data_IF_261659950012
#
_entry.id   IF_261659950012
#
_cell.length_a   1.000
_cell.length_b   1.000
_cell.length_c   1.000
_cell.angle_alpha   90.00
_cell.angle_beta   90.00
_cell.angle_gamma   90.00
#
_symmetry.space_group_name_H-M   'P 1'
#
loop_
_entity.id
_entity.type
_entity.pdbx_description
1 polymer ?
#
# COMPACT_ATOMS: atom_id res chain seq x y z
N UNK A 1 7.64 -8.01 3.90
CA UNK A 1 7.26 -7.18 4.01
C UNK A 1 5.75 -7.52 4.73
N UNK A 2 5.40 -6.20 6.01
CA UNK A 2 4.10 -7.51 6.74
C UNK A 2 2.90 -7.44 6.20
N UNK A 3 2.26 -6.61 5.22
CA UNK A 3 1.39 -6.29 4.45
C UNK A 3 1.48 -7.69 3.63
N UNK A 4 2.47 -8.14 3.00
CA UNK A 4 2.40 -9.15 2.16
C UNK A 4 2.27 -10.78 2.87
N UNK A 5 2.79 -10.86 4.22
CA UNK A 5 2.36 -11.98 4.85
C UNK A 5 1.53 -12.19 5.16
N UNK A 6 0.47 -11.00 5.65
CA UNK A 6 -1.05 -11.04 5.90
C UNK A 6 -1.62 -11.74 4.79
N UNK A 7 -1.79 -11.03 4.05
CA UNK A 7 -2.45 -11.18 2.78
C UNK A 7 -1.87 -12.80 2.25
N UNK A 8 -0.70 -13.43 2.21
CA UNK A 8 -0.68 -14.93 2.37
C UNK A 8 -1.28 -15.62 3.26
N UNK A 9 -1.31 -14.74 4.77
CA UNK A 9 -2.22 -15.71 5.54
C UNK A 9 -3.91 -15.77 4.64
N UNK A 10 -3.79 -14.41 4.74
CA UNK A 10 -5.65 -14.01 4.38
C UNK A 10 -6.16 -15.38 3.20
N UNK A 11 -5.20 -15.20 2.16
CA UNK A 11 -5.56 -16.44 0.99
C UNK A 11 -5.79 -17.68 1.23
N UNK A 12 -4.66 -18.24 2.43
CA UNK A 12 -4.76 -19.41 2.75
C UNK A 12 -5.43 -19.94 3.76
N UNK A 13 -6.02 -18.85 4.45
CA UNK A 13 -6.81 -19.47 6.03
C UNK A 13 -7.93 -18.74 5.82
N UNK A 14 -8.62 -18.43 4.55
CA UNK A 14 -10.08 -17.94 4.95
C UNK A 14 -11.43 -17.88 5.44
N UNK A 15 -11.11 -19.00 5.81
CA UNK A 15 -12.01 -20.01 7.21
C UNK A 15 -11.51 -19.85 8.63
N UNK A 16 -10.66 -18.90 8.49
CA UNK A 16 -10.37 -19.45 10.06
C UNK A 16 -10.86 -18.12 10.65
N UNK A 17 -11.36 -18.43 12.05
CA UNK A 17 -11.80 -17.59 12.88
C UNK A 17 -10.62 -16.35 13.24
N UNK A 18 -9.48 -15.55 12.58
CA UNK A 18 -8.70 -14.91 12.74
C UNK A 18 -8.67 -14.25 11.39
N UNK A 19 -9.24 -14.55 10.43
CA UNK A 19 -9.57 -13.98 9.21
C UNK A 19 -9.95 -12.49 9.02
N UNK A 20 -10.54 -12.37 9.68
CA UNK A 20 -11.38 -10.88 9.79
C UNK A 20 -10.66 -10.18 10.51
N UNK A 21 -9.83 -10.53 12.01
CA UNK A 21 -8.93 -9.69 12.86
C UNK A 21 -7.27 -9.11 11.82
N UNK A 22 -6.98 -10.22 10.69
CA UNK A 22 -6.23 -10.41 9.46
C UNK A 22 -6.41 -9.55 8.86
N UNK A 23 -6.89 -9.34 8.64
CA UNK A 23 -8.28 -8.73 7.44
C UNK A 23 -7.81 -6.78 8.11
N UNK A 24 -8.64 -6.60 9.26
CA UNK A 24 -8.24 -5.30 9.40
C UNK A 24 -6.88 -4.90 9.48
N UNK A 25 -6.18 -6.34 10.30
CA UNK A 25 -4.57 -5.39 10.13
C UNK A 25 -4.00 -5.45 9.01
N UNK A 26 -4.36 -5.70 7.65
CA UNK A 26 -3.58 -6.04 6.42
C UNK A 26 -3.90 -4.96 6.09
N UNK A 27 -5.61 -4.22 6.05
CA UNK A 27 -5.73 -2.76 5.92
C UNK A 27 -5.00 -1.92 6.31
N UNK A 28 -4.48 -2.05 7.54
CA UNK A 28 -3.71 -0.80 8.42
C UNK A 28 -2.93 -1.17 7.61
N UNK A 29 -1.81 -1.73 7.64
CA UNK A 29 -0.46 -2.06 6.94
C UNK A 29 -0.58 -1.42 5.44
N UNK A 30 -1.60 -1.38 4.91
CA UNK A 30 -1.72 -0.94 3.13
C UNK A 30 -2.00 0.71 3.84
N UNK A 31 -2.58 1.07 4.16
CA UNK A 31 -3.19 2.79 4.52
C UNK A 31 -1.63 2.92 5.00
N UNK A 32 -0.64 2.91 5.98
CA UNK A 32 0.98 3.08 6.70
C UNK A 32 1.77 2.34 5.02
N UNK A 33 1.03 2.07 4.13
CA UNK A 33 2.30 1.64 3.03
C UNK A 33 2.08 3.19 2.55
N UNK A 34 0.89 3.53 1.65
CA UNK A 34 0.49 4.46 0.96
C UNK A 34 0.71 5.55 1.31
N UNK A 35 0.03 5.63 2.47
CA UNK A 35 -0.07 7.32 3.36
C UNK A 35 1.02 7.78 4.45
N UNK A 36 1.45 6.56 4.79
CA UNK A 36 2.41 6.49 5.94
C UNK A 36 2.04 6.68 7.49
N UNK A 37 2.01 6.98 8.51
CA UNK A 37 1.74 7.39 9.54
C UNK A 37 1.02 9.00 9.88
N UNK A 38 0.10 9.47 10.53
CA UNK A 38 -0.24 11.08 10.58
C UNK A 38 1.45 11.59 11.04
N UNK A 39 1.96 10.94 12.04
CA UNK A 39 3.41 11.67 12.25
C UNK A 39 4.26 11.87 11.17
N UNK A 40 4.42 10.79 10.39
CA UNK A 40 5.40 10.26 9.23
C UNK A 40 4.63 10.08 8.20
N UNK A 41 4.51 11.13 6.84
CA UNK A 41 3.40 10.57 5.97
C UNK A 41 4.42 10.27 4.95
N UNK A 42 3.93 9.48 3.73
CA UNK A 42 5.42 9.64 2.81
C UNK A 42 6.23 10.06 2.06
N UNK A 43 5.18 11.33 1.83
CA UNK A 43 5.36 12.60 1.21
C UNK A 43 5.97 13.45 2.26
N UNK A 44 6.94 14.62 1.98
CA UNK A 44 7.25 15.24 2.78
C UNK A 44 5.86 16.71 3.16
N UNK A 45 5.60 16.65 3.63
CA UNK A 45 4.78 18.02 3.76
C UNK A 45 4.95 19.08 3.49
N UNK A 46 6.23 20.11 3.56
CA UNK A 46 6.85 20.86 3.35
C UNK A 46 6.91 21.10 1.46
N UNK A 47 7.25 20.08 1.09
CA UNK A 47 7.96 19.92 -0.62
C UNK A 47 6.96 18.84 -1.70
N UNK A 48 6.02 18.19 -0.42
CA UNK A 48 4.82 17.55 -1.82
C UNK A 48 6.01 16.31 -2.77
N UNK A 49 6.82 16.24 -2.23
CA UNK A 49 7.61 15.18 -3.12
C UNK A 49 7.73 13.49 -2.22
N UNK A 50 7.71 12.63 -2.72
CA UNK A 50 8.12 11.39 -1.66
C UNK A 50 9.56 11.54 -1.12
N UNK A 51 9.67 10.99 0.31
CA UNK A 51 10.62 11.13 0.90
C UNK A 51 11.71 9.76 0.60
N UNK A 52 12.63 10.19 0.50
CA UNK A 52 13.95 9.23 -0.18
C UNK A 52 13.95 8.39 0.46
N UNK A 53 14.06 8.06 1.61
CA UNK A 53 13.70 6.65 2.56
C UNK A 53 12.57 5.79 2.20
N UNK A 54 11.52 6.37 1.63
CA UNK A 54 10.42 5.66 1.47
C UNK A 54 10.58 5.13 0.35
N UNK A 55 10.93 6.07 -0.76
CA UNK A 55 11.48 5.89 -2.10
C UNK A 55 12.47 4.83 -2.30
N UNK A 56 13.49 4.28 -1.72
CA UNK A 56 14.67 3.38 -1.38
C UNK A 56 12.98 2.18 -0.93
N UNK A 57 12.13 1.93 -0.04
CA UNK A 57 11.96 0.87 0.35
C UNK A 57 10.38 -0.01 -0.64
N UNK A 58 10.07 1.47 -1.33
CA UNK A 58 9.51 0.79 -2.59
C UNK A 58 9.65 0.25 -3.90
N UNK A 59 11.26 0.92 -3.99
CA UNK A 59 12.32 0.15 -5.11
C UNK A 59 12.77 -1.20 -4.85
N UNK A 60 12.50 -1.53 -3.27
CA UNK A 60 13.44 -2.68 -2.90
C UNK A 60 11.96 -3.91 -3.09
N UNK A 61 10.77 -3.37 -2.54
CA UNK A 61 9.74 -3.96 -2.70
C UNK A 61 8.70 -4.33 -3.66
N UNK A 62 9.19 -3.37 -4.94
CA UNK A 62 8.33 -4.14 -6.31
C UNK A 62 9.40 -5.01 -7.16
N UNK A 63 10.62 -5.50 -6.57
CA UNK A 63 11.23 -6.54 -6.76
C UNK A 63 10.78 -7.73 -6.28
N UNK A 64 10.00 -8.10 -5.22
CA UNK A 64 9.54 -8.91 -4.74
C UNK A 64 8.84 -10.04 -5.51
N UNK A 65 9.20 -11.16 -5.83
CA UNK A 65 8.38 -11.77 -6.88
C UNK A 65 7.03 -12.78 -6.32
N UNK A 66 6.15 -12.92 -7.13
CA UNK A 66 5.43 -13.66 -6.24
C UNK A 66 3.75 -13.32 -6.86
N UNK A 67 2.60 -14.32 -6.98
CA UNK A 67 1.57 -13.94 -7.16
C UNK A 67 0.86 -13.00 -6.15
N UNK A 68 0.57 -11.58 -5.77
CA UNK A 68 0.09 -10.71 -4.87
C UNK A 68 -0.42 -9.72 -5.40
N UNK A 69 -1.38 -9.09 -5.08
CA UNK A 69 -1.97 -8.32 -5.38
C UNK A 69 -1.73 -7.06 -4.86
N UNK A 70 -1.06 -7.22 -3.42
CA UNK A 70 -0.47 -5.74 -2.75
C UNK A 70 0.87 -5.72 -3.44
N UNK A 71 1.59 -6.61 -4.44
CA UNK A 71 2.92 -5.96 -4.44
C UNK A 71 2.62 -5.25 -6.03
N UNK A 72 1.60 -6.24 -6.84
CA UNK A 72 1.13 -5.63 -8.10
C UNK A 72 0.37 -3.97 -8.07
N UNK A 73 -0.27 -3.90 -6.50
CA UNK A 73 -0.93 -2.42 -6.77
C UNK A 73 0.32 -1.31 -5.91
N UNK A 74 1.48 -1.79 -5.66
CA UNK A 74 2.65 -1.41 -5.19
C UNK A 74 3.63 -1.10 -6.23
N UNK A 75 3.81 -2.06 -7.36
CA UNK A 75 4.34 -1.56 -8.40
C UNK A 75 4.16 -0.82 -9.62
N UNK A 76 2.53 -0.50 -9.31
CA UNK A 76 1.82 0.61 -9.73
C UNK A 76 1.82 1.55 -9.38
N UNK A 77 2.32 2.00 -8.08
CA UNK A 77 2.53 3.16 -7.37
C UNK A 77 4.07 4.01 -7.59
N UNK A 78 4.73 2.62 -7.38
CA UNK A 78 5.75 3.24 -8.04
C UNK A 78 5.92 3.86 -9.45
N UNK A 79 5.36 3.02 -10.29
CA UNK A 79 5.23 3.74 -11.49
C UNK A 79 4.41 5.34 -11.82
N UNK A 80 3.53 4.96 -11.03
CA UNK A 80 2.17 6.36 -11.15
C UNK A 80 3.82 7.66 -10.42
N UNK A 81 4.23 7.07 -9.25
CA UNK A 81 4.86 8.19 -9.04
C UNK A 81 6.31 8.75 -9.91
N UNK A 82 7.21 7.23 -10.56
CA UNK A 82 8.00 7.48 -11.77
C UNK A 82 7.61 8.34 -12.44
N UNK A 83 6.60 8.79 -13.25
CA UNK A 83 5.69 9.27 -14.41
C UNK A 83 5.52 10.62 -14.02
N UNK A 84 5.39 10.73 -12.33
CA UNK A 84 4.97 12.23 -11.88
C UNK A 84 6.16 12.53 -10.99
N UNK A 85 7.63 12.90 -11.38
CA UNK A 85 8.59 13.13 -10.73
C UNK A 85 8.52 12.91 -8.78
N UNK A 86 8.18 12.15 -8.33
CA UNK A 86 7.64 11.44 -7.32
C UNK A 86 6.66 12.05 -6.11
N UNK A 87 6.11 13.29 -7.38
CA UNK A 87 5.51 14.31 -6.46
C UNK A 87 4.09 13.89 -6.22
N UNK A 88 3.37 14.68 -5.36
CA UNK A 88 2.06 14.30 -4.95
C UNK A 88 1.34 15.25 -5.34
N UNK A 89 0.27 14.54 -6.56
CA UNK A 89 -0.82 15.57 -7.72
C UNK A 89 -1.61 14.49 -7.41
N UNK A 90 -2.81 15.06 -8.11
CA UNK A 90 -4.40 14.81 -8.25
C UNK A 90 -4.06 13.32 -8.51
N UNK A 91 -3.69 13.10 -9.57
CA UNK A 91 -3.17 11.46 -10.03
C UNK A 91 -2.72 10.41 -8.90
N UNK A 92 -1.75 11.26 -8.61
CA UNK A 92 -0.62 10.20 -7.09
C UNK A 92 -1.94 10.15 -6.15
N UNK A 93 -2.82 10.65 -5.88
CA UNK A 93 -3.86 10.82 -4.71
C UNK A 93 -4.66 10.70 -4.83
N UNK A 94 -6.03 10.23 -6.06
CA UNK A 94 -6.39 9.87 -6.39
C UNK A 94 -6.38 8.08 -6.83
N UNK A 95 -5.24 7.55 -6.98
CA UNK A 95 -4.55 6.34 -7.09
C UNK A 95 -4.51 5.82 -5.90
N UNK A 96 -3.75 6.56 -4.64
CA UNK A 96 -3.65 5.76 -3.07
C UNK A 96 -5.03 5.83 -2.69
N UNK A 97 -5.80 6.85 -2.85
CA UNK A 97 -7.09 6.24 -2.43
C UNK A 97 -7.91 5.38 -3.10
N UNK A 98 -7.60 5.60 -4.57
CA UNK A 98 -8.56 4.46 -4.97
C UNK A 98 -8.10 3.15 -4.23
N UNK A 99 -6.70 2.29 -4.02
CA UNK A 99 -6.48 1.27 -3.06
C UNK A 99 -7.21 0.99 -2.03
N UNK A 100 -6.91 2.04 -1.32
CA UNK A 100 -8.15 2.00 0.08
C UNK A 100 -9.29 1.95 0.29
N UNK A 101 -10.29 2.43 -1.00
CA UNK A 101 -11.52 2.57 -1.33
C UNK A 101 -12.30 0.72 -1.75
N UNK A 102 -11.16 0.47 -2.58
CA UNK A 102 -11.23 -1.32 -3.06
C UNK A 102 -11.51 -1.72 -2.03
N UNK A 103 -10.69 -1.77 -0.67
CA UNK A 103 -10.44 -2.41 0.49
C UNK A 103 -12.11 -2.44 1.49
N UNK A 104 -12.79 -0.74 1.33
CA UNK A 104 -13.92 -0.85 2.26
C UNK A 104 -14.96 -1.81 1.81
N UNK A 105 -15.09 -1.91 0.34
CA UNK A 105 -15.98 -2.53 -0.55
C UNK A 105 -15.50 -4.19 -0.37
N UNK A 106 -14.63 -4.62 -0.60
CA UNK A 106 -14.30 -6.05 -0.41
C UNK A 106 -14.58 -6.52 1.41
N UNK A 107 -14.39 -5.79 2.28
CA UNK A 107 -14.49 -5.64 3.81
C UNK A 107 -15.89 -6.09 4.07
N UNK A 108 -17.14 -5.12 2.90
CA UNK A 108 -18.76 -5.36 3.26
C UNK A 108 -19.47 -6.12 2.41
N UNK A 109 -18.41 -6.93 1.73
CA UNK A 109 -19.31 -8.17 1.01
C UNK A 109 -19.36 -9.55 2.04
#
# INVERSE_FOLDING_TARGET
NRALVIEQFLLKYQDSERAEAMGELYGKYRELTFFGSPNSPVFDPNKGVLKQKVKKAYKQAVNLDGDSEFISQLKEFDRMLRDNDYRLNEEVDEYRNSIIKRELRNAKS
#
